data_IF_705409131405
#
_entry.id   IF_705409131405
#
_cell.length_a   1.000
_cell.length_b   1.000
_cell.length_c   1.000
_cell.angle_alpha   90.00
_cell.angle_beta   90.00
_cell.angle_gamma   90.00
#
_symmetry.space_group_name_H-M   'P 1'
#
loop_
_entity.id
_entity.type
_entity.pdbx_description
1 polymer ?
#
# COMPACT_ATOMS: atom_id res chain seq x y z
N UNK A 1 13.07 -16.31 -40.49
CA UNK A 1 12.37 -15.47 -40.06
C UNK A 1 12.86 -15.28 -38.18
N UNK A 2 12.31 -15.97 -37.42
CA UNK A 2 12.40 -15.84 -36.30
C UNK A 2 13.65 -15.03 -35.61
N UNK A 3 14.78 -15.30 -36.39
CA UNK A 3 16.11 -15.07 -35.70
C UNK A 3 16.20 -13.32 -35.87
N UNK A 4 15.27 -12.60 -36.75
CA UNK A 4 15.33 -11.28 -37.19
C UNK A 4 14.56 -10.45 -36.25
N UNK A 5 13.49 -11.54 -35.80
CA UNK A 5 12.59 -11.03 -35.01
C UNK A 5 13.15 -10.80 -33.36
N UNK A 6 14.11 -11.22 -32.55
CA UNK A 6 14.16 -11.64 -31.66
C UNK A 6 15.51 -10.54 -31.45
N UNK A 7 16.44 -10.27 -32.88
CA UNK A 7 17.35 -9.05 -32.91
C UNK A 7 16.53 -7.46 -32.82
N UNK A 8 15.45 -7.19 -33.64
CA UNK A 8 14.56 -6.52 -33.55
C UNK A 8 14.27 -6.11 -32.42
N UNK A 9 13.20 -7.01 -31.24
CA UNK A 9 12.82 -6.64 -30.01
C UNK A 9 14.07 -6.31 -28.75
N UNK A 10 15.39 -7.01 -28.72
CA UNK A 10 16.03 -6.68 -28.11
C UNK A 10 16.73 -5.46 -28.62
N UNK A 11 16.73 -4.84 -29.53
CA UNK A 11 17.22 -3.38 -30.23
C UNK A 11 16.07 -2.70 -29.59
N UNK A 12 15.15 -2.57 -29.69
CA UNK A 12 14.19 -1.74 -29.25
C UNK A 12 14.09 -1.62 -27.88
N UNK A 13 14.27 -2.81 -27.11
CA UNK A 13 14.85 -2.46 -25.33
C UNK A 13 15.28 -1.38 -25.06
N UNK A 14 17.03 -1.81 -25.95
CA UNK A 14 17.82 -1.14 -25.25
C UNK A 14 17.85 0.42 -25.85
N UNK A 15 17.29 1.03 -27.13
CA UNK A 15 16.57 1.88 -27.23
C UNK A 15 15.65 2.57 -26.39
N UNK A 16 14.80 2.21 -25.88
CA UNK A 16 14.29 2.32 -24.48
C UNK A 16 14.56 2.86 -23.14
N UNK A 17 15.64 1.68 -22.93
CA UNK A 17 16.46 2.15 -21.99
C UNK A 17 17.34 3.20 -21.72
N UNK A 18 18.01 3.94 -22.66
CA UNK A 18 18.89 4.57 -23.09
C UNK A 18 17.83 5.99 -23.15
N UNK A 19 17.27 5.80 -23.71
CA UNK A 19 15.81 6.85 -23.55
C UNK A 19 15.54 7.22 -22.24
N UNK A 20 15.04 5.97 -21.14
CA UNK A 20 14.80 6.49 -19.78
C UNK A 20 15.65 6.94 -19.09
N UNK A 21 16.95 6.62 -19.70
CA UNK A 21 17.93 6.72 -18.83
C UNK A 21 18.37 8.05 -18.98
N UNK A 22 17.99 8.84 -20.07
CA UNK A 22 18.80 9.82 -20.35
C UNK A 22 17.94 11.15 -19.81
N UNK A 23 16.62 11.04 -19.49
CA UNK A 23 15.20 11.48 -18.78
C UNK A 23 15.59 11.50 -17.58
N UNK A 24 15.80 10.67 -17.17
CA UNK A 24 16.30 10.37 -15.49
C UNK A 24 17.49 11.06 -15.31
N UNK A 25 18.95 10.87 -16.16
CA UNK A 25 19.79 11.85 -16.06
C UNK A 25 19.54 13.67 -15.60
N UNK A 26 18.93 14.36 -17.11
CA UNK A 26 18.29 15.53 -17.24
C UNK A 26 17.65 15.75 -15.82
N UNK A 27 16.83 15.06 -15.44
CA UNK A 27 15.95 14.97 -14.01
C UNK A 27 17.01 15.36 -13.15
N UNK A 28 17.99 14.49 -12.20
CA UNK A 28 19.10 14.56 -11.67
C UNK A 28 19.77 15.54 -11.77
N UNK A 29 20.11 16.11 -12.83
CA UNK A 29 20.80 17.17 -13.26
C UNK A 29 20.44 18.42 -12.74
N UNK A 30 18.72 18.64 -13.09
CA UNK A 30 18.61 19.85 -12.75
C UNK A 30 18.02 20.23 -11.44
N UNK A 31 18.14 19.18 -11.03
CA UNK A 31 16.99 18.29 -9.32
C UNK A 31 18.81 18.84 -8.16
N UNK A 32 19.97 18.90 -8.84
CA UNK A 32 21.24 18.79 -8.10
C UNK A 32 21.31 20.16 -8.67
N UNK A 33 21.67 20.42 -9.25
CA UNK A 33 22.48 21.76 -10.06
C UNK A 33 23.76 21.46 -10.32
N UNK A 34 24.02 20.19 -11.35
CA UNK A 34 25.29 19.81 -11.12
C UNK A 34 25.26 19.93 -13.20
N UNK A 35 27.16 20.97 -13.10
CA UNK A 35 26.91 21.16 -14.46
C UNK A 35 26.91 20.28 -16.15
N UNK A 36 26.26 20.84 -16.79
CA UNK A 36 25.55 20.09 -17.95
C UNK A 36 26.80 19.29 -18.54
N UNK A 37 28.02 19.76 -18.02
CA UNK A 37 29.32 18.88 -18.79
C UNK A 37 29.19 17.47 -18.26
N UNK A 38 29.14 16.81 -17.15
CA UNK A 38 28.81 15.96 -16.22
C UNK A 38 27.27 14.87 -16.81
N UNK A 39 27.02 15.79 -17.80
CA UNK A 39 25.93 14.66 -17.92
C UNK A 39 25.73 13.44 -18.53
N UNK A 40 27.00 13.49 -19.50
CA UNK A 40 26.91 12.11 -20.30
C UNK A 40 27.34 10.92 -19.22
N UNK A 41 28.50 11.40 -17.84
CA UNK A 41 28.51 10.37 -16.94
C UNK A 41 27.62 10.16 -15.83
N UNK A 42 26.51 11.12 -15.56
CA UNK A 42 25.15 10.67 -15.17
C UNK A 42 24.60 9.69 -16.15
N UNK A 43 24.11 9.94 -17.10
CA UNK A 43 23.52 8.95 -17.83
C UNK A 43 24.15 7.24 -18.30
N UNK A 44 25.78 7.44 -17.92
CA UNK A 44 26.30 6.25 -18.24
C UNK A 44 26.25 5.34 -17.10
N UNK A 45 26.65 6.15 -16.05
CA UNK A 45 25.97 5.18 -14.84
C UNK A 45 24.31 4.87 -14.40
N UNK A 46 23.25 6.05 -15.27
CA UNK A 46 22.08 5.67 -14.95
C UNK A 46 22.04 4.42 -15.96
N UNK A 47 22.47 4.61 -17.12
CA UNK A 47 21.98 3.26 -17.74
C UNK A 47 22.81 1.69 -17.41
N UNK A 48 24.02 1.89 -17.13
CA UNK A 48 24.36 0.88 -15.90
C UNK A 48 23.55 0.63 -15.10
N UNK A 49 23.07 0.91 -13.83
CA UNK A 49 22.20 0.75 -13.06
C UNK A 49 21.04 0.38 -13.37
N UNK A 50 20.52 1.07 -14.53
CA UNK A 50 18.85 0.55 -15.49
C UNK A 50 19.21 -1.20 -16.06
N UNK A 51 20.65 -1.92 -16.65
CA UNK A 51 20.66 -2.90 -17.05
C UNK A 51 21.07 -3.79 -15.73
N UNK A 52 21.74 -3.29 -15.03
CA UNK A 52 22.50 -4.12 -13.67
C UNK A 52 20.69 -4.39 -12.86
N UNK A 53 19.48 -3.44 -12.51
CA UNK A 53 18.86 -3.80 -11.98
C UNK A 53 17.61 -4.83 -13.17
N UNK A 54 18.05 -4.97 -14.29
CA UNK A 54 17.08 -5.78 -15.53
C UNK A 54 17.65 -6.95 -15.49
N UNK A 55 18.92 -7.20 -14.87
CA UNK A 55 19.37 -8.78 -15.01
C UNK A 55 18.71 -9.36 -13.68
N UNK A 56 19.40 -8.27 -12.46
CA UNK A 56 17.97 -8.69 -11.16
C UNK A 56 16.83 -9.10 -11.35
N UNK A 57 16.07 -8.30 -12.14
CA UNK A 57 14.80 -8.68 -12.40
C UNK A 57 14.49 -10.34 -13.00
N UNK A 58 15.36 -10.37 -13.54
CA UNK A 58 15.27 -11.79 -14.89
C UNK A 58 15.51 -13.16 -13.50
N UNK A 59 16.89 -12.44 -13.24
CA UNK A 59 17.03 -13.54 -12.10
C UNK A 59 16.25 -14.15 -10.99
N UNK A 60 15.63 -12.92 -10.26
CA UNK A 60 14.47 -12.64 -9.52
C UNK A 60 13.17 -13.96 -9.87
N UNK A 61 12.84 -13.32 -11.55
CA UNK A 61 11.66 -13.88 -11.89
C UNK A 61 12.15 -15.77 -12.11
N UNK A 62 13.38 -15.66 -12.47
CA UNK A 62 14.02 -17.34 -12.46
C UNK A 62 13.43 -18.10 -10.97
N UNK A 63 14.05 -17.13 -10.18
CA UNK A 63 14.18 -17.83 -8.84
C UNK A 63 12.60 -18.46 -8.44
N UNK A 64 11.68 -17.33 -8.88
CA UNK A 64 10.42 -17.78 -8.36
C UNK A 64 9.52 -18.52 -9.40
N UNK A 65 9.72 -18.14 -10.86
CA UNK A 65 9.37 -19.87 -11.42
C UNK A 65 9.70 -21.19 -11.53
N UNK A 66 11.11 -21.17 -10.75
CA UNK A 66 11.54 -22.03 -10.29
C UNK A 66 10.90 -23.03 -8.86
N UNK A 67 10.93 -22.00 -8.09
CA UNK A 67 10.32 -21.38 -6.99
C UNK A 67 8.43 -22.59 -6.68
N UNK A 68 7.53 -22.05 -7.55
CA UNK A 68 6.83 -22.85 -7.85
C UNK A 68 6.56 -24.11 -7.96
N UNK A 69 6.63 -24.68 -7.28
CA UNK A 69 6.03 -26.25 -7.89
C UNK A 69 5.01 -26.74 -8.90
N UNK A 70 6.09 -27.60 -10.17
CA UNK A 70 5.50 -27.67 -11.16
C UNK A 70 4.31 -28.21 -10.70
N UNK A 71 3.48 -28.16 -10.34
CA UNK A 71 2.11 -29.22 -10.22
C UNK A 71 1.03 -28.45 -11.43
N UNK A 72 0.92 -27.21 -11.70
CA UNK A 72 0.19 -26.56 -12.10
C UNK A 72 0.30 -26.30 -13.64
N UNK A 73 1.71 -26.46 -14.63
CA UNK A 73 1.58 -26.19 -15.73
C UNK A 73 2.47 -27.53 -16.47
N UNK A 74 1.75 -28.95 -15.94
CA UNK A 74 2.32 -30.20 -16.63
C UNK A 74 0.66 -30.50 -17.52
N UNK A 75 0.45 -29.64 -18.55
CA UNK A 75 -0.82 -29.72 -19.09
C UNK A 75 -0.43 -28.89 -20.60
N UNK A 76 0.90 -29.13 -21.61
CA UNK A 76 1.21 -28.52 -22.36
C UNK A 76 2.33 -29.43 -22.81
N UNK A 77 3.00 -30.94 -22.98
CA UNK A 77 3.65 -31.24 -24.19
C UNK A 77 4.21 -32.62 -23.38
N UNK A 78 3.09 -33.79 -23.78
CA UNK A 78 3.75 -34.55 -23.77
C UNK A 78 3.66 -35.43 -25.69
N UNK A 79 4.69 -35.26 -26.07
CA UNK A 79 4.98 -36.02 -27.29
C UNK A 79 4.76 -37.59 -26.89
N UNK A 80 4.00 -37.51 -27.88
CA UNK A 80 3.21 -39.43 -28.21
C UNK A 80 4.98 -39.82 -28.85
N UNK A 81 5.08 -41.09 -28.10
CA UNK A 81 5.83 -41.99 -28.01
C UNK A 81 4.57 -43.47 -28.19
N UNK A 82 4.26 -43.79 -29.29
CA UNK A 82 3.87 -44.92 -30.04
C UNK A 82 4.21 -46.51 -29.04
N UNK A 83 2.90 -46.55 -28.37
CA UNK A 83 2.77 -47.81 -28.19
C UNK A 83 1.50 -48.02 -28.45
N UNK A 84 1.01 -49.19 -29.33
CA UNK A 84 -0.90 -49.63 -29.65
C UNK A 84 -1.32 -49.55 -28.31
N UNK A 85 -2.01 -49.16 -27.56
CA UNK A 85 -3.72 -49.82 -27.43
C UNK A 85 -4.77 -48.73 -27.83
N UNK A 86 -5.68 -49.62 -28.57
CA UNK A 86 -6.89 -48.77 -28.63
C UNK A 86 -7.91 -47.83 -27.97
N UNK A 87 -7.64 -47.14 -27.41
CA UNK A 87 -8.31 -46.52 -26.42
C UNK A 87 -9.71 -45.38 -27.40
N UNK A 88 -10.51 -46.23 -27.16
CA UNK A 88 -11.96 -45.07 -27.94
C UNK A 88 -11.90 -43.54 -27.45
N UNK A 89 -11.72 -42.92 -28.54
CA UNK A 89 -11.99 -41.44 -27.69
C UNK A 89 -13.20 -41.29 -26.45
N UNK A 90 -12.44 -40.82 -25.44
CA UNK A 90 -13.67 -40.28 -24.25
C UNK A 90 -14.78 -39.18 -25.19
N UNK A 91 -15.92 -40.18 -24.85
CA UNK A 91 -17.29 -39.26 -25.25
C UNK A 91 -17.23 -38.06 -24.72
N UNK A 92 -18.72 -37.33 -25.44
CA UNK A 92 -18.22 -35.78 -25.48
C UNK A 92 -18.73 -35.68 -24.12
N UNK A 93 -19.61 -36.53 -23.43
CA UNK A 93 -19.94 -35.94 -22.47
C UNK A 93 -19.07 -36.21 -21.19
N UNK A 94 -18.26 -37.06 -21.06
CA UNK A 94 -16.85 -37.24 -20.29
C UNK A 94 -16.01 -35.73 -20.31
N UNK A 95 -16.09 -35.23 -21.13
CA UNK A 95 -15.43 -33.88 -22.00
C UNK A 95 -15.66 -32.87 -21.11
N UNK A 96 -17.40 -32.67 -21.26
CA UNK A 96 -18.46 -32.12 -20.40
C UNK A 96 -17.95 -31.82 -19.04
N UNK A 97 -18.39 -33.26 -18.62
CA UNK A 97 -18.24 -33.60 -17.00
C UNK A 97 -16.90 -33.07 -16.21
N UNK A 98 -15.91 -33.19 -17.26
CA UNK A 98 -14.39 -33.26 -16.42
C UNK A 98 -13.82 -31.35 -16.68
N UNK A 99 -14.60 -30.76 -17.62
CA UNK A 99 -14.70 -29.50 -17.60
C UNK A 99 -15.46 -28.56 -16.42
N UNK A 100 -16.64 -29.64 -16.03
CA UNK A 100 -17.43 -28.57 -15.12
C UNK A 100 -16.83 -29.03 -13.70
N UNK A 101 -16.22 -30.09 -13.12
CA UNK A 101 -15.50 -30.44 -12.04
C UNK A 101 -13.96 -29.42 -11.95
N UNK A 102 -13.63 -29.18 -12.99
CA UNK A 102 -12.63 -28.18 -13.17
C UNK A 102 -12.94 -27.05 -12.75
N UNK A 103 -13.95 -26.43 -13.34
CA UNK A 103 -14.54 -25.02 -13.35
C UNK A 103 -14.87 -25.16 -11.38
N UNK A 104 -15.45 -26.00 -11.15
CA UNK A 104 -16.14 -26.09 -9.66
C UNK A 104 -14.60 -26.08 -8.79
N UNK A 105 -13.80 -26.70 -8.92
CA UNK A 105 -12.19 -26.64 -8.03
C UNK A 105 -12.19 -24.97 -8.57
N UNK A 106 -11.52 -24.96 -9.66
CA UNK A 106 -10.97 -22.96 -9.71
C UNK A 106 -11.90 -22.43 -8.53
N UNK A 107 -13.61 -22.45 -9.24
CA UNK A 107 -14.55 -21.59 -8.17
C UNK A 107 -14.08 -21.44 -6.67
N UNK A 108 -14.00 -22.97 -6.51
CA UNK A 108 -13.76 -23.24 -4.78
C UNK A 108 -12.34 -22.27 -4.35
N UNK A 109 -11.24 -22.97 -5.21
CA UNK A 109 -9.73 -22.13 -5.01
C UNK A 109 -9.91 -20.90 -5.01
N UNK A 110 -10.35 -19.60 -6.14
CA UNK A 110 -10.90 -18.54 -6.10
C UNK A 110 -11.72 -18.15 -4.59
N UNK A 111 -12.60 -18.64 -4.54
CA UNK A 111 -13.07 -18.48 -3.12
C UNK A 111 -12.32 -18.29 -1.63
N UNK A 112 -11.20 -19.14 -1.95
CA UNK A 112 -11.06 -19.56 -0.39
C UNK A 112 -9.75 -18.52 -0.22
N UNK A 113 -9.36 -18.40 -1.48
CA UNK A 113 -7.84 -16.81 -2.08
C UNK A 113 -8.54 -15.95 -1.55
N UNK A 114 -9.82 -15.37 -1.75
CA UNK A 114 -10.45 -14.02 -1.75
C UNK A 114 -10.70 -13.97 0.10
N UNK A 115 -11.47 -15.34 0.66
CA UNK A 115 -11.40 -15.21 1.65
C UNK A 115 -10.13 -14.68 2.25
N UNK A 116 -9.02 -15.49 2.03
CA UNK A 116 -7.58 -15.13 3.15
C UNK A 116 -7.26 -13.77 2.78
N UNK A 117 -7.42 -13.15 0.80
CA UNK A 117 -6.92 -12.26 1.04
C UNK A 117 -8.04 -10.75 2.14
N UNK A 118 -9.27 -11.15 2.29
CA UNK A 118 -9.72 -10.38 3.28
C UNK A 118 -9.53 -10.24 4.64
N UNK A 119 -9.18 -11.60 4.67
CA UNK A 119 -8.63 -11.85 6.61
C UNK A 119 -7.40 -11.04 6.90
N UNK A 120 -6.38 -10.82 5.37
CA UNK A 120 -4.75 -10.73 5.83
C UNK A 120 -5.24 -8.79 5.34
N UNK A 121 -6.38 -8.28 4.73
CA UNK A 121 -6.50 -6.98 5.33
C UNK A 121 -6.89 -6.68 6.42
N UNK A 122 -8.14 -7.01 6.80
CA UNK A 122 -8.66 -7.09 8.61
C UNK A 122 -7.36 -7.23 9.34
N UNK A 123 -6.80 -7.91 9.33
CA UNK A 123 -5.53 -8.11 10.01
C UNK A 123 -4.56 -6.87 10.33
N UNK A 124 -4.15 -6.43 8.90
CA UNK A 124 -3.65 -5.38 8.99
C UNK A 124 -4.30 -4.08 9.13
N UNK A 125 -5.38 -3.39 9.19
CA UNK A 125 -6.13 -2.48 9.32
C UNK A 125 -6.39 -2.71 10.83
N UNK A 126 -6.51 -3.78 11.38
CA UNK A 126 -6.21 -3.82 13.19
C UNK A 126 -5.11 -3.72 13.72
N UNK A 127 -3.88 -4.26 13.10
CA UNK A 127 -3.10 -3.52 13.58
C UNK A 127 -2.20 -2.38 13.62
N UNK A 128 -2.67 -1.63 12.45
CA UNK A 128 -2.52 -0.58 12.37
C UNK A 128 -3.73 0.52 13.04
N UNK A 129 -4.79 0.11 13.65
CA UNK A 129 -5.73 0.62 14.26
C UNK A 129 -5.05 0.78 15.96
N UNK A 130 -4.69 -0.74 16.36
CA UNK A 130 -3.97 -1.08 17.73
C UNK A 130 -2.84 -0.35 17.98
N UNK A 131 -2.27 -0.07 16.81
CA UNK A 131 -0.78 0.60 17.02
C UNK A 131 -1.28 2.16 17.37
N UNK A 132 -2.32 2.75 16.35
CA UNK A 132 -2.58 4.24 16.86
C UNK A 132 -3.28 4.31 18.59
N UNK A 133 -3.89 3.44 18.68
CA UNK A 133 -4.92 3.39 19.85
C UNK A 133 -3.42 3.18 20.59
N UNK A 134 -2.53 2.97 20.81
CA UNK A 134 -1.32 2.62 21.77
C UNK A 134 -0.46 3.81 21.46
N UNK A 135 -0.15 4.64 20.33
CA UNK A 135 0.30 5.56 20.41
C UNK A 135 -0.55 6.87 21.40
N UNK A 136 -1.71 6.94 20.78
CA UNK A 136 -2.95 7.77 21.51
C UNK A 136 -2.59 7.86 23.00
N UNK A 137 -2.60 6.72 23.74
CA UNK A 137 -2.72 6.01 24.91
C UNK A 137 -1.09 6.65 25.76
N UNK A 138 -0.20 6.72 25.39
CA UNK A 138 1.14 6.88 25.61
C UNK A 138 1.33 8.34 25.63
N UNK A 139 0.94 9.11 24.67
CA UNK A 139 0.87 10.18 24.49
C UNK A 139 0.30 10.92 25.29
N UNK A 140 -1.11 10.51 26.23
CA UNK A 140 -1.98 11.32 27.16
C UNK A 140 -1.69 10.93 28.55
N UNK A 141 -1.08 9.84 28.78
CA UNK A 141 -0.13 9.58 29.71
C UNK A 141 0.93 9.93 30.29
N UNK A 142 1.64 10.65 29.37
CA UNK A 142 2.76 11.67 29.81
C UNK A 142 2.55 13.01 30.24
N UNK A 143 1.06 13.48 29.99
CA UNK A 143 0.22 14.62 30.33
C UNK A 143 -0.31 14.46 31.66
N UNK A 144 -0.54 13.50 31.91
CA UNK A 144 -1.23 13.21 33.53
C UNK A 144 -2.60 13.21 33.37
N UNK A 145 -2.99 12.66 32.42
CA UNK A 145 -4.82 12.72 32.02
C UNK A 145 -4.92 11.22 32.99
N UNK A 146 -6.47 11.51 33.57
CA UNK A 146 -6.61 10.25 34.24
C UNK A 146 -7.41 8.74 33.47
N UNK A 147 -7.45 8.00 33.83
CA UNK A 147 -8.07 6.80 32.53
C UNK A 147 -8.59 7.16 32.65
N UNK A 148 -10.08 7.56 32.80
CA UNK A 148 -11.02 7.48 32.13
C UNK A 148 -11.09 8.66 30.72
N UNK A 149 -10.46 9.81 30.91
CA UNK A 149 -10.01 10.69 29.92
C UNK A 149 -9.52 10.08 28.56
N UNK A 150 -8.33 9.54 29.04
CA UNK A 150 -7.55 8.75 28.36
C UNK A 150 -8.21 7.38 27.36
N UNK A 151 -8.92 6.76 27.92
CA UNK A 151 -10.26 5.92 27.16
C UNK A 151 -11.34 6.51 26.39
N UNK A 152 -11.60 7.80 26.43
CA UNK A 152 -12.28 8.92 25.50
C UNK A 152 -11.37 8.84 24.63
N UNK A 153 -10.79 9.58 24.72
CA UNK A 153 -9.94 10.31 23.78
C UNK A 153 -9.50 8.75 22.51
N UNK A 154 -9.23 7.47 23.38
CA UNK A 154 -8.89 6.81 22.43
C UNK A 154 -10.69 6.15 21.84
N UNK A 155 -11.12 5.89 22.13
CA UNK A 155 -12.72 5.96 21.47
C UNK A 155 -13.04 7.14 20.58
N UNK A 156 -12.84 7.95 20.83
CA UNK A 156 -12.83 9.04 19.85
C UNK A 156 -11.93 9.16 18.64
N UNK A 157 -10.76 8.30 18.75
CA UNK A 157 -9.82 8.36 17.73
C UNK A 157 -10.04 7.17 17.03
N UNK A 158 -10.77 5.96 17.89
CA UNK A 158 -11.22 4.46 17.29
C UNK A 158 -12.44 4.79 16.20
N UNK A 159 -13.13 5.60 16.37
CA UNK A 159 -14.39 6.30 16.18
C UNK A 159 -14.34 7.34 14.89
N UNK A 160 -13.18 7.68 15.00
CA UNK A 160 -12.32 9.08 13.70
C UNK A 160 -11.75 8.32 12.96
N UNK A 161 -11.01 7.00 13.24
CA UNK A 161 -10.52 6.24 11.69
C UNK A 161 -11.12 5.23 11.22
N UNK A 162 -12.10 4.81 12.28
CA UNK A 162 -12.78 3.41 11.62
C UNK A 162 -14.01 3.98 10.51
N UNK A 163 -14.92 5.09 11.17
CA UNK A 163 -16.09 5.70 10.53
C UNK A 163 -16.06 6.99 9.50
N UNK A 164 -14.58 7.79 9.40
CA UNK A 164 -14.44 8.15 9.10
C UNK A 164 -15.72 9.91 9.64
N UNK A 165 -15.52 9.69 10.72
CA UNK A 165 -17.03 10.81 11.30
C UNK A 165 -16.40 11.11 12.68
N UNK A 166 -17.17 12.12 13.44
CA UNK A 166 -16.83 12.45 14.87
C UNK A 166 -17.93 11.92 15.49
N UNK A 167 -16.90 11.56 16.61
CA UNK A 167 -17.89 11.36 17.71
C UNK A 167 -18.04 12.78 18.99
N UNK A 168 -19.44 12.41 18.79
CA UNK A 168 -20.41 13.55 19.44
C UNK A 168 -20.27 13.07 20.94
N UNK A 169 -19.12 12.88 22.12
CA UNK A 169 -19.19 12.73 23.22
C UNK A 169 -20.09 14.14 24.07
N UNK A 170 -21.32 13.62 24.25
CA UNK A 170 -22.37 14.19 25.28
C UNK A 170 -22.01 14.19 26.85
N UNK A 171 -21.48 12.88 27.18
CA UNK A 171 -21.20 12.95 28.77
C UNK A 171 -20.03 13.21 29.19
N UNK A 172 -18.85 13.13 28.71
CA UNK A 172 -17.73 13.40 29.16
C UNK A 172 -17.09 14.75 28.75
N UNK A 173 -16.65 15.85 29.20
CA UNK A 173 -15.86 16.78 28.53
C UNK A 173 -14.43 16.19 29.12
N UNK A 174 -13.47 16.22 28.54
CA UNK A 174 -11.62 16.23 28.67
C UNK A 174 -11.95 17.74 29.21
N UNK A 175 -11.16 17.40 30.72
CA UNK A 175 -10.72 18.89 31.41
C UNK A 175 -9.68 19.31 30.69
N UNK A 176 -9.37 20.66 30.71
CA UNK A 176 -8.31 21.33 30.29
C UNK A 176 -6.68 21.28 31.16
N UNK A 177 -5.50 20.75 30.43
CA UNK A 177 -4.61 20.49 31.25
C UNK A 177 -3.82 21.54 30.93
N UNK A 178 -2.91 22.11 31.98
CA UNK A 178 -1.80 23.02 31.43
C UNK A 178 -0.60 22.58 30.68
N UNK A 179 -0.30 21.57 30.60
CA UNK A 179 0.56 20.54 29.68
C UNK A 179 -0.02 20.72 28.77
N UNK A 180 -0.97 20.53 28.14
CA UNK A 180 -1.71 20.16 26.71
C UNK A 180 -1.94 21.70 25.81
N UNK A 181 -1.09 22.07 25.17
CA UNK A 181 -1.17 23.27 23.86
C UNK A 181 -2.30 22.58 22.97
N UNK A 182 -2.76 24.07 22.55
CA UNK A 182 -4.19 23.88 21.08
C UNK A 182 -2.58 23.19 19.73
N UNK A 183 -1.45 23.66 19.84
CA UNK A 183 -0.20 23.22 18.95
C UNK A 183 -0.38 21.50 18.77
N UNK A 184 -0.25 21.07 20.29
CA UNK A 184 0.38 19.85 20.52
C UNK A 184 -0.81 18.66 19.68
N UNK A 185 -2.26 19.21 20.23
CA UNK A 185 -3.61 18.74 19.84
C UNK A 185 -3.87 18.45 17.79
N UNK A 186 -3.38 20.08 17.73
CA UNK A 186 -4.08 19.83 16.32
C UNK A 186 -2.68 18.58 15.93
N UNK A 187 -1.03 19.12 16.15
CA UNK A 187 -0.17 18.38 15.60
C UNK A 187 -0.88 16.21 15.89
N UNK A 188 -1.58 16.14 16.92
CA UNK A 188 -1.73 14.87 17.61
C UNK A 188 -2.70 14.55 16.28
N UNK A 189 -3.75 14.94 16.23
CA UNK A 189 -4.85 14.42 15.27
C UNK A 189 -4.45 14.46 13.90
N UNK A 190 -3.24 15.53 13.20
CA UNK A 190 -2.98 15.45 11.86
C UNK A 190 -2.23 14.20 11.65
N UNK A 191 -1.02 14.15 12.68
CA UNK A 191 -0.79 12.61 12.52
C UNK A 191 -1.78 11.65 12.53
N UNK A 192 -2.57 11.00 12.88
CA UNK A 192 -3.27 10.48 13.21
C UNK A 192 -4.13 10.34 11.56
N UNK A 193 -4.46 11.47 11.62
CA UNK A 193 -5.45 11.71 10.43
C UNK A 193 -4.24 11.75 8.62
N UNK A 194 -3.17 11.81 8.56
CA UNK A 194 -2.59 11.54 7.91
C UNK A 194 -2.58 10.02 7.39
N UNK A 195 -2.00 9.75 9.05
CA UNK A 195 -1.78 7.68 8.34
C UNK A 195 -2.93 7.16 7.74
N UNK A 196 -4.48 8.07 8.16
CA UNK A 196 -5.32 7.28 7.31
C UNK A 196 -6.29 8.32 6.33
N UNK A 197 -5.11 9.09 5.75
CA UNK A 197 -5.64 9.91 4.61
C UNK A 197 -6.88 10.54 5.02
N UNK A 198 -7.33 10.96 5.85
CA UNK A 198 -8.28 11.75 6.42
C UNK A 198 -8.38 13.06 6.51
N UNK A 199 -9.31 13.86 5.71
CA UNK A 199 -8.63 15.32 4.99
C UNK A 199 -8.78 15.76 6.05
N UNK A 200 -8.40 17.41 5.73
CA UNK A 200 -8.17 18.21 6.57
C UNK A 200 -9.61 18.96 7.57
N UNK A 201 -11.06 18.98 6.98
CA UNK A 201 -11.94 19.62 7.42
C UNK A 201 -12.60 18.31 8.67
N UNK A 202 -12.45 17.60 8.32
CA UNK A 202 -12.99 16.37 9.42
C UNK A 202 -11.67 16.41 10.74
N UNK A 203 -10.63 16.18 10.17
CA UNK A 203 -9.56 16.70 11.16
C UNK A 203 -9.80 17.38 12.15
N UNK A 204 -10.19 18.69 11.83
CA UNK A 204 -10.46 19.92 12.53
C UNK A 204 -11.47 19.73 13.23
N UNK A 205 -12.85 18.87 12.49
CA UNK A 205 -13.89 18.51 13.41
C UNK A 205 -13.41 17.94 14.40
N UNK A 206 -12.99 17.14 14.43
CA UNK A 206 -12.34 16.01 15.46
C UNK A 206 -11.57 16.67 16.30
N UNK A 207 -10.58 17.52 15.72
CA UNK A 207 -9.88 18.06 17.38
C UNK A 207 -10.83 19.26 18.22
N UNK A 208 -11.77 20.24 17.42
CA UNK A 208 -12.84 20.88 18.19
C UNK A 208 -13.84 20.21 18.86
N UNK A 209 -14.20 18.85 18.85
CA UNK A 209 -15.16 18.15 19.16
C UNK A 209 -14.55 17.57 20.52
N UNK A 210 -13.45 17.12 19.92
CA UNK A 210 -12.60 16.26 21.38
C UNK A 210 -11.80 16.79 22.59
N UNK A 211 -11.51 17.82 21.80
CA UNK A 211 -10.52 18.89 22.76
C UNK A 211 -11.56 20.33 22.26
N UNK A 212 -12.47 20.65 22.94
CA UNK A 212 -13.66 21.62 23.10
C UNK A 212 -13.47 22.78 24.10
N UNK A 213 -12.93 22.17 24.94
CA UNK A 213 -11.95 23.30 26.30
C UNK A 213 -11.03 23.75 25.81
N UNK A 214 -10.14 23.58 24.95
CA UNK A 214 -8.95 24.19 24.44
C UNK A 214 -9.16 25.12 22.96
N UNK A 215 -10.29 24.76 22.32
CA UNK A 215 -10.31 25.22 21.13
C UNK A 215 -12.02 25.94 20.93
N UNK A 216 -12.64 26.38 22.67
CA UNK A 216 -13.99 27.01 23.01
C UNK A 216 -13.98 28.83 21.99
N UNK A 217 -12.66 29.09 22.14
CA UNK A 217 -12.28 30.48 21.64
C UNK A 217 -12.16 30.21 20.18
N UNK A 218 -11.68 29.66 19.48
CA UNK A 218 -11.17 29.16 18.23
C UNK A 218 -12.29 29.31 17.47
N UNK A 219 -12.63 29.97 15.90
CA UNK A 219 -13.42 29.49 15.01
C UNK A 219 -12.80 28.12 14.14
N UNK A 220 -13.38 27.65 13.53
CA UNK A 220 -13.32 26.27 12.73
C UNK A 220 -12.46 27.05 11.64
N UNK A 221 -12.29 27.87 10.69
CA UNK A 221 -11.48 28.67 9.98
C UNK A 221 -9.91 28.62 10.35
N UNK A 222 -10.11 29.18 11.71
CA UNK A 222 -8.57 29.57 12.29
C UNK A 222 -7.95 27.99 12.61
N UNK A 223 -8.77 26.92 12.85
CA UNK A 223 -8.13 25.84 13.57
C UNK A 223 -7.96 25.08 12.12
N UNK A 224 -8.30 25.20 11.06
CA UNK A 224 -8.32 24.35 9.77
C UNK A 224 -6.64 24.92 9.43
N UNK A 225 -6.80 26.59 8.94
CA UNK A 225 -5.54 26.96 8.70
C UNK A 225 -4.57 26.50 9.49
N UNK A 226 -4.01 26.26 10.40
CA UNK A 226 -3.01 26.32 11.43
C UNK A 226 -3.09 24.82 11.88
N UNK A 227 -3.55 23.98 11.38
CA UNK A 227 -4.13 22.63 11.58
C UNK A 227 -2.44 21.93 11.48
N UNK A 228 -1.80 22.26 10.58
CA UNK A 228 -0.39 22.02 10.33
C UNK A 228 0.51 22.86 10.78
N UNK A 229 1.12 22.95 12.10
CA UNK A 229 2.12 24.03 12.54
C UNK A 229 3.42 23.80 12.16
N UNK A 230 3.89 24.06 11.25
CA UNK A 230 5.72 23.74 10.73
C UNK A 230 6.36 24.77 11.77
N UNK A 231 7.02 23.41 12.96
CA UNK A 231 8.03 24.53 13.88
C UNK A 231 9.78 24.24 13.27
#
# INVERSE_FOLDING_TARGET
MKQKQHILHSLTIEVMAVLLASMIAFQVCNMLGIRMSLLPFVMATGYIILKLLYHLCIIVARYIIEAIPSSHFALANEKTDASSSVVLPPSAKDCVEVQKKRMELFHYEYQREQQQYQQRKEEEENKKLNAILRYTRETFKRFDLNETEIFQICESVRYFVTNHQVFSMTEVHIKKHSSLTQISLKNFAWNIAFQYNIGRDMTTSFVMATFSEWFANSTFDTVRKNLRTTT
#
